data_IF_470813049795
#
_entry.id   IF_470813049795
#
_cell.length_a   1.000
_cell.length_b   1.000
_cell.length_c   1.000
_cell.angle_alpha   90.00
_cell.angle_beta   90.00
_cell.angle_gamma   90.00
#
_symmetry.space_group_name_H-M   'P 1'
#
loop_
_entity.id
_entity.type
_entity.pdbx_description
1 polymer ?
#
# COMPACT_ATOMS: atom_id res chain seq x y z
N UNK A 1 -10.41 31.26 32.62
CA UNK A 1 -8.83 31.09 31.87
C UNK A 1 -9.46 29.72 30.91
N UNK A 2 -9.92 30.11 29.40
CA UNK A 2 -10.43 28.78 28.88
C UNK A 2 -9.00 28.09 28.18
N UNK A 3 -8.80 26.75 28.49
CA UNK A 3 -7.74 26.25 27.84
C UNK A 3 -7.73 25.68 26.76
N UNK A 4 -6.65 25.84 25.64
CA UNK A 4 -6.85 25.45 24.19
C UNK A 4 -6.95 23.82 24.32
N UNK A 5 -7.89 23.62 23.76
CA UNK A 5 -8.08 22.12 23.45
C UNK A 5 -7.34 22.11 22.16
N UNK A 6 -6.46 21.27 22.26
CA UNK A 6 -5.72 20.67 21.08
C UNK A 6 -6.31 19.56 20.86
N UNK A 7 -7.29 19.73 19.67
CA UNK A 7 -7.58 19.18 18.90
C UNK A 7 -6.37 18.26 17.85
N UNK A 8 -5.89 17.54 18.24
CA UNK A 8 -4.91 16.82 17.17
C UNK A 8 -5.59 16.87 15.87
N UNK A 9 -5.16 16.78 14.72
CA UNK A 9 -6.01 16.46 13.49
C UNK A 9 -6.52 15.13 13.25
N UNK A 10 -7.84 14.62 13.52
CA UNK A 10 -8.30 13.81 13.22
C UNK A 10 -8.00 13.72 11.83
N UNK A 11 -7.13 12.36 11.88
CA UNK A 11 -6.12 12.22 10.59
C UNK A 11 -7.40 12.01 9.42
N UNK A 12 -7.50 12.76 8.68
CA UNK A 12 -8.29 13.08 7.52
C UNK A 12 -8.13 12.34 6.50
N UNK A 13 -9.06 10.79 6.73
CA UNK A 13 -8.74 9.88 5.51
C UNK A 13 -8.18 10.93 4.31
N UNK A 14 -7.41 11.03 4.09
CA UNK A 14 -6.87 12.08 2.94
C UNK A 14 -7.52 11.85 1.94
N UNK A 15 -8.58 13.05 1.41
CA UNK A 15 -9.01 13.32 0.22
C UNK A 15 -7.66 14.36 -0.47
N UNK A 16 -7.06 12.86 -0.75
CA UNK A 16 -5.87 13.43 -1.81
C UNK A 16 -6.00 14.09 -3.35
N UNK A 17 -6.42 15.57 -2.91
CA UNK A 17 -7.04 16.44 -4.29
C UNK A 17 -6.26 17.04 -5.59
N UNK A 18 -5.02 16.00 -4.80
CA UNK A 18 -3.27 16.37 -5.17
C UNK A 18 -3.25 15.41 -6.54
N UNK A 19 -2.27 15.16 -7.46
CA UNK A 19 -1.52 14.21 -7.68
C UNK A 19 -0.19 14.12 -7.15
N UNK A 20 -0.05 12.83 -7.27
CA UNK A 20 1.33 12.67 -6.50
C UNK A 20 1.80 11.62 -7.01
N UNK A 21 3.47 11.19 -6.29
CA UNK A 21 4.30 10.28 -6.37
C UNK A 21 4.87 9.81 -4.92
N UNK A 22 4.97 8.13 -4.50
CA UNK A 22 5.69 8.18 -3.41
C UNK A 22 6.32 6.32 -3.78
N UNK A 23 7.37 6.71 -3.16
CA UNK A 23 7.99 4.97 -3.13
C UNK A 23 8.58 4.69 -1.58
N UNK A 24 8.42 3.65 -1.59
CA UNK A 24 8.63 2.80 -0.16
C UNK A 24 8.92 1.65 -0.34
N UNK A 25 9.61 0.85 0.61
CA UNK A 25 10.37 -0.54 1.15
C UNK A 25 9.09 -0.99 2.03
N UNK A 26 8.09 -1.95 1.86
CA UNK A 26 7.52 -2.46 2.68
C UNK A 26 8.14 -3.77 3.16
N UNK A 27 7.89 -3.77 4.82
CA UNK A 27 8.57 -5.18 5.54
C UNK A 27 7.23 -5.95 6.02
N UNK A 28 7.27 -7.29 5.74
CA UNK A 28 6.31 -8.11 6.36
C UNK A 28 6.90 -7.99 7.83
N UNK A 29 6.05 -7.88 9.11
CA UNK A 29 5.93 -8.19 10.15
C UNK A 29 7.15 -8.95 10.79
N UNK A 30 7.70 -10.13 10.23
CA UNK A 30 8.54 -10.76 10.83
C UNK A 30 9.92 -10.60 9.75
N UNK A 31 9.95 -9.41 8.59
CA UNK A 31 10.88 -9.03 8.00
C UNK A 31 11.59 -10.23 7.21
N UNK A 32 10.79 -11.33 6.97
CA UNK A 32 11.56 -12.51 6.22
C UNK A 32 10.90 -12.32 4.56
N UNK A 33 9.91 -11.33 4.58
CA UNK A 33 9.89 -10.28 2.86
C UNK A 33 9.94 -9.14 2.88
N UNK A 34 9.79 -8.30 2.04
CA UNK A 34 9.96 -6.89 1.50
C UNK A 34 9.28 -6.36 0.00
N UNK A 35 9.04 -5.88 -0.01
CA UNK A 35 8.69 -5.12 -1.54
C UNK A 35 9.08 -4.10 -1.31
N UNK A 36 9.67 -3.14 -2.89
CA UNK A 36 10.14 -2.32 -3.07
C UNK A 36 8.68 -1.79 -3.67
N UNK A 37 7.94 -0.67 -3.72
CA UNK A 37 6.83 -0.43 -4.51
C UNK A 37 6.73 1.00 -4.24
N UNK A 38 6.80 1.53 -5.56
CA UNK A 38 6.40 2.89 -6.13
C UNK A 38 4.83 3.35 -6.63
N UNK A 39 4.48 3.88 -6.53
CA UNK A 39 2.99 4.35 -7.09
C UNK A 39 3.03 5.87 -7.27
N UNK A 40 1.89 6.46 -8.30
CA UNK A 40 1.50 7.75 -9.27
C UNK A 40 -0.01 7.49 -8.52
N UNK A 41 -0.50 8.80 -8.40
CA UNK A 41 -1.90 8.78 -8.31
C UNK A 41 -1.81 10.46 -9.07
N UNK A 42 -3.30 10.88 -9.64
CA UNK A 42 -3.87 11.92 -9.64
C UNK A 42 -5.63 11.82 -9.48
N UNK A 43 -6.38 12.56 -9.13
CA UNK A 43 -7.46 12.96 -8.94
C UNK A 43 -8.32 12.63 -10.18
N UNK A 44 -9.62 12.09 -10.36
CA UNK A 44 -10.25 11.88 -11.62
C UNK A 44 -11.95 12.47 -11.25
N UNK A 45 -12.36 13.32 -12.18
CA UNK A 45 -13.62 13.78 -12.26
C UNK A 45 -14.66 13.43 -11.33
N UNK A 46 -14.71 11.89 -10.82
CA UNK A 46 -15.35 11.27 -10.65
C UNK A 46 -14.96 10.88 -8.38
N UNK A 47 -14.47 11.74 -8.80
CA UNK A 47 -14.23 11.50 -6.90
C UNK A 47 -12.84 10.31 -6.69
N UNK A 48 -12.38 9.95 -7.14
CA UNK A 48 -11.06 9.08 -6.77
C UNK A 48 -9.84 9.30 -7.47
N UNK A 49 -9.13 7.94 -7.94
CA UNK A 49 -7.86 8.68 -8.48
C UNK A 49 -7.35 7.16 -9.35
N UNK A 50 -6.70 7.98 -10.44
CA UNK A 50 -6.16 7.23 -11.63
C UNK A 50 -4.98 6.81 -11.60
N UNK A 51 -3.96 5.96 -11.69
CA UNK A 51 -2.55 5.84 -11.40
C UNK A 51 -2.13 4.16 -11.58
N UNK A 52 -1.07 4.51 -11.21
CA UNK A 52 0.11 3.18 -11.48
C UNK A 52 0.76 2.76 -10.44
N UNK A 53 1.18 2.09 -9.79
CA UNK A 53 1.78 0.82 -9.27
C UNK A 53 3.04 -0.18 -9.55
N UNK A 54 3.83 -0.05 -8.95
CA UNK A 54 5.08 -0.51 -9.62
C UNK A 54 5.58 -1.22 -8.64
N UNK A 55 6.56 -2.37 -8.79
CA UNK A 55 7.81 -2.57 -7.66
C UNK A 55 8.43 -4.00 -7.70
N UNK A 56 9.23 -4.27 -6.96
CA UNK A 56 10.07 -5.70 -7.01
C UNK A 56 9.78 -6.35 -5.48
N UNK A 57 9.57 -7.52 -5.49
CA UNK A 57 9.40 -8.69 -4.13
C UNK A 57 10.83 -9.38 -4.03
N UNK A 58 10.82 -9.09 -2.79
CA UNK A 58 12.18 -9.87 -2.23
C UNK A 58 11.94 -10.79 -1.25
N UNK A 59 12.21 -11.70 -1.18
CA UNK A 59 11.59 -13.07 -0.28
C UNK A 59 12.97 -13.39 0.22
N UNK A 60 13.41 -13.52 1.44
CA UNK A 60 14.75 -13.68 2.40
C UNK A 60 14.41 -15.05 2.94
N UNK A 61 13.43 -15.21 2.97
CA UNK A 61 12.96 -17.35 3.15
C UNK A 61 12.69 -18.17 2.35
N UNK A 62 13.12 -17.85 0.73
CA UNK A 62 12.61 -18.61 0.01
C UNK A 62 12.45 -19.91 -0.06
N UNK A 63 12.72 -20.59 0.93
CA UNK A 63 13.01 -22.31 1.08
C UNK A 63 11.63 -22.15 1.90
N UNK A 64 10.63 -21.80 2.86
CA UNK A 64 9.89 -21.79 3.74
C UNK A 64 8.44 -21.83 3.12
N UNK A 65 8.26 -21.89 1.89
CA UNK A 65 7.11 -22.05 0.52
C UNK A 65 6.07 -20.96 0.40
N UNK A 66 6.83 -19.75 1.43
CA UNK A 66 5.99 -18.70 1.37
C UNK A 66 6.46 -17.90 0.50
N UNK A 67 5.59 -16.98 0.16
CA UNK A 67 5.65 -16.04 -0.80
C UNK A 67 5.27 -14.41 -0.26
N UNK A 68 6.02 -13.73 -1.10
CA UNK A 68 5.31 -11.66 -0.44
C UNK A 68 4.39 -11.80 -1.30
N UNK A 69 3.44 -11.09 -0.43
CA UNK A 69 2.32 -10.50 -0.94
C UNK A 69 2.28 -9.04 -1.05
N UNK A 70 1.81 -8.56 -1.97
CA UNK A 70 0.99 -6.89 -1.89
C UNK A 70 -0.13 -6.98 -1.72
N UNK A 71 -0.94 -6.06 -0.49
CA UNK A 71 -2.39 -6.09 -0.14
C UNK A 71 -2.09 -4.30 -0.55
N UNK A 72 -3.52 -3.73 -0.99
CA UNK A 72 -3.88 -2.89 -0.77
C UNK A 72 -5.04 -2.21 -0.49
N UNK A 73 -5.25 -1.24 0.11
CA UNK A 73 -6.43 -1.18 0.63
C UNK A 73 -6.83 0.21 -0.19
N UNK A 74 -8.50 -0.01 -0.54
CA UNK A 74 -8.46 1.34 -1.06
C UNK A 74 -10.14 1.26 -0.26
N UNK A 75 -10.26 3.01 0.29
CA UNK A 75 -11.39 3.32 0.79
C UNK A 75 -12.53 2.56 1.33
N UNK A 76 -12.90 2.27 2.37
CA UNK A 76 -14.20 1.49 2.66
C UNK A 76 -14.15 0.04 2.33
N UNK A 77 -12.70 -0.96 1.91
CA UNK A 77 -12.86 -1.64 0.98
C UNK A 77 -11.56 -2.30 2.43
N UNK A 78 -12.08 -3.85 2.28
CA UNK A 78 -10.83 -4.46 3.15
C UNK A 78 -9.71 -4.74 2.28
N UNK A 79 -8.82 -5.20 3.33
CA UNK A 79 -6.80 -5.46 2.58
C UNK A 79 -6.93 -6.73 1.39
N UNK A 80 -6.68 -5.96 0.54
CA UNK A 80 -7.01 -7.03 -0.62
C UNK A 80 -5.75 -7.40 -1.23
N UNK A 81 -5.18 -8.39 -2.19
CA UNK A 81 -4.42 -8.74 -2.73
C UNK A 81 -4.29 -8.23 -3.87
N UNK A 82 -3.61 -7.38 -4.41
CA UNK A 82 -3.00 -7.06 -5.60
C UNK A 82 -2.20 -7.30 -6.56
N UNK A 83 -1.04 -7.99 -6.03
CA UNK A 83 0.29 -8.23 -6.96
C UNK A 83 0.65 -9.41 -5.60
N UNK A 84 1.69 -10.33 -6.09
CA UNK A 84 1.99 -12.16 -5.68
C UNK A 84 2.97 -12.34 -6.35
N UNK A 85 4.41 -12.29 -5.96
CA UNK A 85 5.58 -13.12 -6.74
C UNK A 85 6.49 -13.74 -5.83
N UNK A 86 7.30 -14.57 -6.96
CA UNK A 86 8.11 -15.43 -6.43
C UNK A 86 9.54 -14.07 -6.00
N UNK A 87 10.29 -14.60 -5.30
CA UNK A 87 11.86 -13.91 -5.07
C UNK A 87 12.27 -13.23 -6.64
N UNK A 88 12.60 -11.63 -6.75
CA UNK A 88 12.73 -11.00 -7.01
C UNK A 88 11.84 -10.63 -8.35
N UNK A 89 10.87 -11.10 -7.95
CA UNK A 89 9.48 -10.70 -9.40
C UNK A 89 9.51 -9.64 -9.16
N UNK A 90 8.91 -8.62 -10.31
CA UNK A 90 8.61 -7.81 -10.50
C UNK A 90 7.13 -7.32 -10.89
N UNK A 91 6.32 -5.92 -10.20
CA UNK A 91 4.77 -6.31 -10.90
C UNK A 91 4.79 -4.66 -10.90
N UNK A 92 3.66 -4.70 -11.97
CA UNK A 92 3.43 -3.05 -12.75
C UNK A 92 1.94 -2.93 -13.13
N UNK A 93 1.31 -2.52 -12.52
CA UNK A 93 -0.51 -2.59 -12.48
C UNK A 93 -0.86 -1.24 -12.37
N UNK A 94 -1.83 -0.63 -13.27
CA UNK A 94 -2.69 0.38 -12.86
C UNK A 94 -3.75 0.12 -11.44
N UNK A 95 -4.50 1.29 -10.93
CA UNK A 95 -5.50 1.32 -9.80
C UNK A 95 -6.83 0.82 -10.57
N UNK A 96 -7.21 0.71 -9.66
CA UNK A 96 -9.19 -0.10 -10.12
C UNK A 96 -9.66 1.14 -10.09
N UNK A 97 -10.48 1.35 -10.84
CA UNK A 97 -11.52 2.18 -11.10
C UNK A 97 -12.45 2.67 -9.90
N UNK A 98 -12.12 3.75 -9.57
CA UNK A 98 -13.07 4.49 -8.43
C UNK A 98 -12.34 3.82 -6.87
N UNK A 99 -10.89 3.86 -7.19
CA UNK A 99 -10.18 3.59 -5.93
C UNK A 99 -10.10 5.39 -5.24
N UNK A 100 -10.53 5.60 -3.99
CA UNK A 100 -10.59 6.52 -3.07
C UNK A 100 -9.62 5.77 -2.01
N UNK A 101 -8.56 6.80 -1.72
CA UNK A 101 -7.77 6.15 -0.61
C UNK A 101 -6.64 5.30 -0.97
N UNK A 102 -5.63 5.31 -0.54
CA UNK A 102 -4.40 4.15 -1.10
C UNK A 102 -3.32 3.47 -0.01
N UNK A 103 -3.54 2.46 0.50
CA UNK A 103 -2.63 1.94 1.41
C UNK A 103 -2.09 1.16 1.04
N UNK A 104 -0.67 0.73 0.99
CA UNK A 104 -0.08 -0.84 0.99
C UNK A 104 0.75 -1.34 1.78
N UNK A 105 0.70 -2.58 1.75
CA UNK A 105 0.99 -3.34 3.00
C UNK A 105 2.02 -4.78 2.14
N UNK A 106 2.97 -4.98 3.08
CA UNK A 106 3.33 -6.31 2.69
C UNK A 106 3.00 -7.57 3.42
N UNK A 107 2.56 -8.11 2.45
CA UNK A 107 2.25 -9.82 3.95
C UNK A 107 3.14 -11.12 3.33
N UNK A 108 2.97 -12.08 3.86
CA UNK A 108 3.32 -13.26 3.43
C UNK A 108 2.42 -14.00 3.53
N UNK A 109 2.23 -15.35 2.05
CA UNK A 109 1.05 -16.19 2.19
C UNK A 109 1.21 -17.41 3.48
N UNK A 110 0.06 -17.33 3.97
CA UNK A 110 -0.08 -17.70 5.66
C UNK A 110 0.19 -16.85 6.79
N UNK A 111 0.43 -15.09 6.35
CA UNK A 111 0.12 -14.39 7.67
C UNK A 111 1.33 -13.45 7.49
N UNK A 112 1.49 -12.57 9.02
CA UNK A 112 2.81 -11.66 8.54
C UNK A 112 2.67 -10.27 7.87
N UNK A 113 1.41 -9.64 8.19
CA UNK A 113 1.70 -8.37 7.30
C UNK A 113 1.84 -7.44 8.52
N UNK A 114 3.07 -6.84 7.11
CA UNK A 114 3.56 -5.38 8.24
C UNK A 114 2.75 -4.11 8.16
N UNK A 115 3.33 -3.58 8.57
CA UNK A 115 2.48 -1.83 8.49
C UNK A 115 2.30 -1.49 7.24
N UNK A 116 1.01 -1.02 7.46
CA UNK A 116 0.04 -0.14 5.98
C UNK A 116 1.71 1.14 5.92
N UNK A 117 1.83 1.75 4.58
CA UNK A 117 2.08 2.69 3.71
C UNK A 117 0.93 3.59 3.00
N UNK A 118 1.22 4.71 3.42
CA UNK A 118 0.79 6.07 2.45
C UNK A 118 1.67 6.54 1.45
#
# INVERSE_FOLDING_TARGET
MPGTVNIAPEEADGDVAATGSARRTLWTSNRAGSIDVSWTWSPSAGGGYHGRFQGRFTDRAPNDGRWVILQARWEGRGWTPVATAANGGTFDRNYQPGTRGLNFRACLTGGYCGSPAW
#
